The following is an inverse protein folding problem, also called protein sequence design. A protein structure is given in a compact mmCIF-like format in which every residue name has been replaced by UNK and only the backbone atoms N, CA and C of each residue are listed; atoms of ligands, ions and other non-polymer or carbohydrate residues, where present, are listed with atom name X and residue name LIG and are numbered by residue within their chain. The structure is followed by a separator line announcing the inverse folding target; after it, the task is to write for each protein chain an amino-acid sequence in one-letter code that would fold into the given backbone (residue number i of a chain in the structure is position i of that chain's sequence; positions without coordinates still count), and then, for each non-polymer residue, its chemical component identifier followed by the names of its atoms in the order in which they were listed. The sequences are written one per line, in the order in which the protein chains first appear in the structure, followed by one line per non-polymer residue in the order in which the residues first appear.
data_IF_175852814679
#
_entry.id   IF_175852814679
#
_cell.length_a   1.000
_cell.length_b   1.000
_cell.length_c   1.000
_cell.angle_alpha   90.00
_cell.angle_beta   90.00
_cell.angle_gamma   90.00
#
_symmetry.space_group_name_H-M   'P 1'
#
loop_
_entity.id
_entity.type
_entity.pdbx_description
1 polymer ?
#
# COMPACT_ATOMS: atom_id res chain seq x y z
N UNK A 1 -2.60 -17.90 3.64
CA UNK A 1 -2.41 -16.92 3.95
C UNK A 1 -2.27 -16.48 5.70
N UNK A 2 -3.59 -16.78 6.29
CA UNK A 2 -4.30 -16.58 7.41
C UNK A 2 -3.68 -17.31 8.64
N UNK A 3 -3.72 -19.22 8.05
CA UNK A 3 -2.69 -19.56 9.25
C UNK A 3 -1.10 -19.03 9.60
N UNK A 4 -0.42 -18.91 8.54
CA UNK A 4 0.72 -17.77 8.67
C UNK A 4 0.41 -16.77 9.53
N UNK A 5 -0.37 -15.58 9.46
CA UNK A 5 -0.55 -14.76 10.37
C UNK A 5 -0.99 -15.16 11.51
N UNK A 6 -1.36 -16.07 11.69
CA UNK A 6 -1.99 -16.80 13.47
C UNK A 6 -0.56 -17.55 13.93
N UNK A 7 0.33 -18.44 12.93
CA UNK A 7 1.31 -18.59 14.17
C UNK A 7 2.55 -17.32 14.15
N UNK A 8 2.28 -16.67 13.39
CA UNK A 8 2.74 -15.23 13.97
C UNK A 8 2.50 -14.37 14.78
N UNK A 9 1.71 -14.92 15.56
CA UNK A 9 0.57 -14.25 16.46
C UNK A 9 -0.14 -12.68 15.69
N UNK A 10 -0.05 -12.46 14.36
CA UNK A 10 -0.55 -11.45 13.58
C UNK A 10 -2.15 -10.90 13.52
N UNK A 11 -2.77 -9.69 14.12
CA UNK A 11 -4.27 -9.24 13.47
C UNK A 11 -4.16 -9.46 11.96
N UNK A 12 -5.75 -10.57 11.60
CA UNK A 12 -5.63 -10.45 9.95
C UNK A 12 -6.21 -9.47 9.84
N UNK A 13 -5.42 -8.04 8.64
CA UNK A 13 -6.21 -7.27 8.11
C UNK A 13 -6.58 -7.60 6.75
N UNK A 14 -6.83 -8.39 6.58
CA UNK A 14 -7.18 -9.58 5.00
C UNK A 14 -8.61 -8.88 5.14
N UNK A 15 -8.86 -8.49 3.59
CA UNK A 15 -10.47 -8.12 3.17
C UNK A 15 -11.26 -9.36 3.22
N UNK A 16 -12.27 -9.57 3.69
CA UNK A 16 -13.49 -10.74 3.97
C UNK A 16 -14.12 -11.11 2.64
N UNK A 17 -13.44 -11.61 1.63
CA UNK A 17 -14.45 -11.92 0.20
C UNK A 17 -16.15 -12.42 0.02
N UNK A 18 -16.71 -11.64 -0.41
CA UNK A 18 -18.20 -12.54 -0.08
C UNK A 18 -18.05 -14.02 -1.67
N UNK A 19 -18.70 -15.09 -0.75
CA UNK A 19 -19.25 -16.15 -1.95
C UNK A 19 -20.22 -16.29 -2.84
N UNK A 20 -20.92 -17.09 -3.97
CA UNK A 20 -22.08 -16.81 -4.41
C UNK A 20 -22.46 -17.79 -3.47
N UNK A 21 -23.53 -17.10 -3.71
CA UNK A 21 -24.74 -17.98 -2.33
C UNK A 21 -24.59 -17.06 -0.85
N UNK A 22 -23.09 -16.58 -0.34
CA UNK A 22 -22.98 -16.05 0.75
C UNK A 22 -22.66 -14.70 1.31
N UNK A 23 -23.63 -13.61 0.15
CA UNK A 23 -23.14 -12.34 0.14
C UNK A 23 -21.97 -11.55 1.71
N UNK A 24 -21.52 -10.91 1.43
CA UNK A 24 -20.99 -10.38 2.81
C UNK A 24 -21.81 -9.50 4.06
N UNK A 25 -22.26 -9.84 4.86
CA UNK A 25 -22.84 -9.14 5.86
C UNK A 25 -22.59 -7.54 6.04
N UNK A 26 -23.16 -6.93 6.82
CA UNK A 26 -23.21 -5.44 6.35
C UNK A 26 -21.81 -5.02 7.82
N UNK A 27 -21.83 -5.79 8.41
CA UNK A 27 -20.54 -5.63 9.22
C UNK A 27 -19.54 -6.04 8.73
N UNK A 28 -19.69 -6.94 7.82
CA UNK A 28 -18.32 -7.19 7.17
C UNK A 28 -17.75 -6.60 5.86
N UNK A 29 -18.64 -5.95 5.53
CA UNK A 29 -18.64 -4.34 4.46
C UNK A 29 -17.94 -3.17 5.47
N UNK A 30 -18.36 -3.15 6.45
CA UNK A 30 -18.21 -1.87 7.76
C UNK A 30 -16.35 -2.39 7.86
N UNK A 31 -16.22 -3.49 8.15
CA UNK A 31 -14.75 -4.06 8.38
C UNK A 31 -13.56 -3.77 7.43
N UNK A 32 -14.18 -4.00 5.85
CA UNK A 32 -13.84 -3.81 4.73
C UNK A 32 -13.73 -2.81 4.72
N UNK A 33 -14.57 -1.72 4.74
CA UNK A 33 -14.42 -0.41 4.74
C UNK A 33 -13.42 0.76 4.98
N UNK A 34 -13.43 -0.12 6.20
CA UNK A 34 -11.88 0.63 7.54
C UNK A 34 -10.91 0.04 7.13
N UNK A 35 -10.56 -1.08 6.08
CA UNK A 35 -9.66 -1.73 5.97
C UNK A 35 -8.76 -1.12 4.87
N UNK A 36 -9.85 -0.93 3.86
CA UNK A 36 -9.34 -0.18 2.70
C UNK A 36 -8.94 1.39 2.38
N UNK A 37 -9.79 2.16 3.49
CA UNK A 37 -9.47 3.01 3.46
C UNK A 37 -8.24 3.58 3.59
N UNK A 38 -7.37 3.12 4.57
CA UNK A 38 -5.40 2.80 4.44
C UNK A 38 -5.15 2.63 3.38
N UNK A 39 -5.37 1.27 3.21
CA UNK A 39 -5.09 0.90 1.82
C UNK A 39 -5.05 1.58 0.46
N UNK A 40 -5.92 2.07 0.04
CA UNK A 40 -6.71 2.99 -0.78
C UNK A 40 -5.50 4.60 -0.90
N UNK A 41 -5.16 4.98 0.39
CA UNK A 41 -3.81 5.63 0.57
C UNK A 41 -2.60 5.33 0.20
N UNK A 42 -2.06 4.14 0.14
CA UNK A 42 -1.11 3.30 0.22
C UNK A 42 -0.37 2.61 -1.31
N UNK A 43 -1.75 2.28 -1.96
CA UNK A 43 -1.78 1.30 -3.19
C UNK A 43 -1.06 1.86 -4.00
N UNK A 44 -1.58 3.17 -4.49
CA UNK A 44 -1.33 4.48 -5.33
C UNK A 44 0.13 4.36 -5.10
N UNK A 45 0.90 4.10 -3.96
CA UNK A 45 2.44 4.62 -4.00
C UNK A 45 3.39 3.26 -4.35
N UNK A 46 2.38 1.92 -4.27
CA UNK A 46 3.05 1.10 -4.44
C UNK A 46 3.20 0.60 -5.96
N UNK A 47 1.75 1.12 -6.72
CA UNK A 47 1.80 1.11 -8.43
C UNK A 47 2.64 1.83 -8.74
N UNK A 48 3.07 3.32 -8.45
CA UNK A 48 4.29 3.96 -9.01
C UNK A 48 5.38 2.82 -8.75
N UNK A 49 5.36 2.87 -7.75
CA UNK A 49 6.39 2.51 -7.13
C UNK A 49 6.76 1.42 -8.28
N UNK A 50 6.09 0.54 -8.60
CA UNK A 50 6.08 -1.10 -9.54
C UNK A 50 6.27 -0.34 -11.01
N UNK A 51 5.29 0.67 -11.46
CA UNK A 51 5.22 0.62 -12.92
C UNK A 51 6.73 2.10 -13.46
N UNK A 52 6.24 3.08 -12.56
CA UNK A 52 7.66 4.09 -12.53
C UNK A 52 8.65 3.67 -12.50
N UNK A 53 8.89 3.25 -11.30
CA UNK A 53 10.22 3.18 -10.51
C UNK A 53 11.13 2.05 -10.49
N UNK A 54 11.12 0.97 -11.56
CA UNK A 54 11.65 -0.02 -12.08
C UNK A 54 11.17 -1.42 -10.94
N UNK A 55 10.03 -1.19 -10.49
CA UNK A 55 9.88 -2.30 -9.66
C UNK A 55 10.32 -2.36 -8.20
N UNK A 56 9.52 -3.31 -8.22
CA UNK A 56 9.57 -3.44 -6.54
C UNK A 56 10.83 -4.49 -5.80
N UNK A 57 11.21 -5.54 -7.36
CA UNK A 57 12.84 -5.99 -6.81
C UNK A 57 14.02 -5.14 -6.83
N UNK A 58 14.55 -5.46 -5.86
CA UNK A 58 16.39 -4.86 -5.34
C UNK A 58 17.25 -5.40 -5.72
N UNK A 59 18.08 -5.29 -6.50
CA UNK A 59 19.56 -6.62 -6.95
C UNK A 59 20.12 -6.08 -6.26
N UNK A 60 20.39 -5.31 -5.09
CA UNK A 60 21.65 -4.98 -4.17
C UNK A 60 22.24 -5.72 -3.35
N UNK A 61 23.43 -5.68 -3.35
CA UNK A 61 24.17 -6.84 -2.04
C UNK A 61 24.29 -6.04 -0.71
N UNK A 62 24.04 -6.49 0.33
CA UNK A 62 23.68 -5.87 1.26
C UNK A 62 22.79 -5.16 1.95
N UNK A 63 22.16 -5.63 3.08
CA UNK A 63 20.78 -5.14 3.81
C UNK A 63 20.96 -3.60 3.99
N UNK A 64 22.17 -2.77 4.15
CA UNK A 64 21.92 -0.98 4.28
C UNK A 64 21.83 -0.59 3.35
N UNK A 65 22.66 -1.22 2.10
CA UNK A 65 22.43 -0.53 0.88
C UNK A 65 20.91 -0.93 0.11
N UNK A 66 20.54 -2.12 0.79
CA UNK A 66 18.76 -1.79 -0.21
C UNK A 66 18.19 -0.87 1.05
N UNK A 67 18.15 -1.31 1.81
CA UNK A 67 17.44 0.27 3.15
C UNK A 67 17.61 1.48 2.57
N UNK A 68 18.74 1.73 1.92
CA UNK A 68 18.61 3.30 1.78
C UNK A 68 18.71 3.34 0.16
N UNK A 69 18.35 2.09 -0.72
CA UNK A 69 17.53 2.30 -2.07
C UNK A 69 16.27 2.44 -2.03
N UNK A 70 15.15 1.64 -1.10
CA UNK A 70 13.95 1.58 -0.57
C UNK A 70 13.89 3.24 0.11
N UNK A 71 14.49 3.32 0.53
CA UNK A 71 14.58 5.19 1.52
C UNK A 71 14.42 6.18 0.18
N UNK A 72 15.56 6.05 -0.67
CA UNK A 72 15.16 7.26 -1.83
C UNK A 72 14.50 6.97 -2.56
N UNK A 73 14.01 5.79 -2.98
CA UNK A 73 12.60 5.29 -4.12
C UNK A 73 11.15 6.30 -3.11
N UNK A 74 11.49 6.01 -2.28
CA UNK A 74 9.85 6.81 -0.74
C UNK A 74 10.47 7.81 -1.52
N UNK A 75 11.76 8.50 -0.66
CA UNK A 75 11.41 10.11 -0.91
C UNK A 75 11.68 10.54 -2.75
N UNK A 76 11.98 9.91 -4.00
CA UNK A 76 11.74 10.28 -4.81
C UNK A 76 10.29 10.25 -5.44
N UNK A 77 9.09 9.31 -4.53
CA UNK A 77 7.86 9.27 -4.61
C UNK A 77 7.10 10.44 -4.08
N UNK A 78 7.70 10.98 -3.12
CA UNK A 78 7.02 11.59 -2.29
C UNK A 78 7.21 13.21 -2.49
N UNK A 79 8.76 13.61 -3.18
CA UNK A 79 8.78 14.66 -4.06
C UNK A 79 7.87 14.76 -5.39
N UNK A 80 7.91 13.64 -6.21
CA UNK A 80 7.03 13.13 -6.96
C UNK A 80 5.54 13.99 -6.84
N UNK A 81 5.47 13.23 -5.34
CA UNK A 81 3.65 13.35 -5.64
C UNK A 81 3.36 14.94 -5.29
N UNK A 82 4.52 16.11 -4.52
CA UNK A 82 4.02 17.12 -4.18
C UNK A 82 3.65 17.87 -5.18
N UNK A 83 4.88 18.13 -5.84
CA UNK A 83 4.73 18.68 -7.42
C UNK A 83 3.43 17.73 -8.09
N UNK A 84 2.97 17.40 -8.03
CA UNK A 84 1.52 16.54 -8.47
C UNK A 84 0.41 17.32 -7.92
N UNK A 85 0.30 17.49 -6.25
CA UNK A 85 -0.63 17.92 -5.61
C UNK A 85 -0.31 19.54 -5.69
N UNK A 86 0.42 19.90 -6.08
CA UNK A 86 0.68 22.14 -6.00
C UNK A 86 0.25 22.22 -7.50
N UNK A 87 0.67 21.03 -8.41
CA UNK A 87 -0.18 20.87 -9.88
C UNK A 87 -1.75 21.34 -10.21
N UNK A 88 -1.86 20.35 -9.07
CA UNK A 88 -3.82 19.81 -8.53
C UNK A 88 -4.27 20.66 -8.01
N UNK A 89 -3.69 21.62 -6.71
CA UNK A 89 -4.40 22.64 -6.33
C UNK A 89 -3.15 24.02 -6.16
N UNK A 90 -3.43 24.55 -7.20
CA UNK A 90 -1.98 25.65 -7.91
C UNK A 90 -2.17 26.72 -6.08
N UNK A 91 -3.04 27.19 -5.92
CA UNK A 91 -3.38 27.81 -4.50
C UNK A 91 -3.99 27.24 -3.31
N UNK A 92 -2.93 26.69 -2.81
CA UNK A 92 -3.93 25.83 -1.36
C UNK A 92 -4.25 26.90 -0.06
N UNK A 93 -4.75 27.41 0.40
CA UNK A 93 -5.22 28.49 1.82
C UNK A 93 -4.57 28.32 2.42
#
# INVERSE_FOLDING_TARGET
MEARLRACKLKSHIHRKGKRGKPLTEQGKGSNRTKSSVRARVEHVFGAQTNDMGGTLLRTIGLVRTKAKIGMKNLAYNMRRLVQLRRLNPCPA
#
